data_IF_878139978028
#
_entry.id   IF_878139978028
#
_cell.length_a   1.000
_cell.length_b   1.000
_cell.length_c   1.000
_cell.angle_alpha   90.00
_cell.angle_beta   90.00
_cell.angle_gamma   90.00
#
_symmetry.space_group_name_H-M   'P 1'
#
loop_
_entity.id
_entity.type
_entity.pdbx_description
1 polymer ?
#
# COMPACT_ATOMS: atom_id res chain seq x y z
N UNK A 1 -7.11 -4.75 2.71
CA UNK A 1 -6.78 -5.34 4.13
C UNK A 1 -6.83 -4.03 5.03
N UNK A 2 -7.56 -3.90 6.32
CA UNK A 2 -7.42 -3.06 7.67
C UNK A 2 -6.29 -3.60 8.75
N UNK A 3 -5.46 -2.51 9.05
CA UNK A 3 -4.03 -2.56 9.67
C UNK A 3 -4.68 -1.46 10.98
N UNK A 4 -4.71 -2.44 12.28
CA UNK A 4 -4.94 -1.59 13.36
C UNK A 4 -3.78 -1.69 13.94
N UNK A 5 -3.02 -0.70 14.50
CA UNK A 5 -1.83 -0.60 15.29
C UNK A 5 -1.47 0.64 16.34
N UNK A 6 -1.07 0.43 17.18
CA UNK A 6 -0.73 1.77 17.96
C UNK A 6 0.72 2.57 16.81
N UNK A 7 0.44 3.74 16.19
CA UNK A 7 0.95 4.25 15.88
C UNK A 7 1.62 5.47 16.66
N UNK A 8 3.42 5.19 17.03
CA UNK A 8 4.12 6.29 17.91
C UNK A 8 4.54 5.47 18.65
N UNK A 9 5.62 6.62 19.36
CA UNK A 9 6.39 6.26 20.51
C UNK A 9 6.39 7.16 22.26
N UNK A 10 6.65 7.04 22.95
CA UNK A 10 6.75 7.88 23.86
C UNK A 10 8.12 8.55 24.38
N UNK A 11 7.69 9.77 24.09
CA UNK A 11 9.30 10.54 23.96
C UNK A 11 9.82 10.62 25.58
N UNK A 12 10.98 10.97 26.08
CA UNK A 12 11.80 11.15 27.05
C UNK A 12 10.63 11.82 28.00
N UNK A 13 9.79 12.90 28.00
CA UNK A 13 8.73 13.60 28.40
C UNK A 13 7.67 13.05 29.04
N UNK A 14 7.55 11.72 28.73
CA UNK A 14 6.23 11.20 28.70
C UNK A 14 4.94 11.06 27.52
N UNK A 15 5.75 12.27 26.96
CA UNK A 15 4.17 12.61 25.44
C UNK A 15 4.46 11.82 24.59
N UNK A 16 3.37 11.62 23.74
CA UNK A 16 3.37 10.57 22.62
C UNK A 16 3.69 11.22 21.53
N UNK A 17 4.68 11.05 20.79
CA UNK A 17 4.88 11.61 19.58
C UNK A 17 5.18 10.08 18.62
N UNK A 18 3.80 10.65 17.76
CA UNK A 18 3.60 9.79 16.57
C UNK A 18 4.38 10.00 15.43
N UNK A 19 4.97 9.22 14.39
CA UNK A 19 5.45 9.42 13.52
C UNK A 19 4.88 8.64 12.41
N UNK A 20 3.48 9.64 11.61
CA UNK A 20 2.84 8.76 10.85
C UNK A 20 3.03 9.20 9.81
N UNK A 21 3.98 9.75 9.31
CA UNK A 21 5.03 9.69 7.74
C UNK A 21 5.79 8.50 7.83
N UNK A 22 6.39 8.28 8.54
CA UNK A 22 7.01 7.06 8.93
C UNK A 22 6.38 5.45 9.08
N UNK A 23 4.96 5.92 9.38
CA UNK A 23 4.27 4.73 9.40
C UNK A 23 3.40 4.73 8.29
N UNK A 24 3.32 5.66 7.37
CA UNK A 24 2.88 5.16 6.30
C UNK A 24 3.87 4.85 5.40
N UNK A 25 5.33 5.14 5.04
CA UNK A 25 6.27 4.79 4.84
C UNK A 25 6.58 3.50 4.81
N UNK A 26 6.54 2.62 6.29
CA UNK A 26 6.57 1.74 6.31
C UNK A 26 5.23 0.71 5.95
N UNK A 27 4.10 0.89 5.31
CA UNK A 27 3.37 0.32 4.83
C UNK A 27 3.38 0.57 3.10
N UNK A 28 4.01 1.48 2.82
CA UNK A 28 4.19 1.57 1.41
C UNK A 28 5.31 0.86 1.09
N UNK A 29 6.17 0.31 1.81
CA UNK A 29 7.39 -0.71 2.01
C UNK A 29 7.21 -2.02 2.05
N UNK A 30 6.53 -2.28 3.19
CA UNK A 30 5.46 -3.51 2.77
C UNK A 30 4.82 -4.01 1.51
N UNK A 31 3.85 -3.00 0.93
CA UNK A 31 3.39 -3.32 -0.46
C UNK A 31 4.40 -3.28 -1.87
N UNK A 32 5.88 -2.99 -1.46
CA UNK A 32 6.47 -2.90 -2.38
C UNK A 32 7.29 -4.21 -2.17
N UNK A 33 7.36 -4.55 -1.06
CA UNK A 33 8.13 -6.36 -0.67
C UNK A 33 7.26 -7.27 -1.50
N UNK A 34 5.87 -7.17 -0.94
CA UNK A 34 4.95 -7.83 -1.55
C UNK A 34 4.98 -7.72 -3.22
N UNK A 35 5.01 -6.69 -3.66
CA UNK A 35 5.01 -6.55 -4.96
C UNK A 35 5.98 -7.11 -5.72
N UNK A 36 7.39 -7.12 -5.21
CA UNK A 36 8.73 -7.53 -5.74
C UNK A 36 8.63 -9.31 -5.54
N UNK A 37 7.75 -9.84 -4.91
CA UNK A 37 7.68 -11.42 -4.74
C UNK A 37 7.03 -11.97 -6.16
N UNK A 38 6.27 -10.78 -6.73
CA UNK A 38 5.62 -10.93 -7.57
C UNK A 38 6.19 -10.70 -9.03
N UNK A 39 7.91 -10.17 -8.88
CA UNK A 39 8.24 -9.86 -9.85
C UNK A 39 7.89 -8.12 -10.27
N UNK A 40 7.07 -7.56 -9.62
CA UNK A 40 6.86 -6.23 -10.09
C UNK A 40 7.44 -5.34 -9.05
N UNK A 41 7.73 -4.18 -9.77
CA UNK A 41 8.75 -3.18 -8.89
C UNK A 41 7.67 -1.69 -8.67
N UNK A 42 7.22 -1.87 -7.48
CA UNK A 42 6.39 -0.91 -7.07
C UNK A 42 7.42 0.19 -6.62
N UNK A 43 7.04 1.80 -6.80
CA UNK A 43 7.56 2.78 -6.14
C UNK A 43 7.09 3.65 -5.54
N UNK A 44 7.13 4.58 -4.61
CA UNK A 44 6.62 5.92 -3.59
C UNK A 44 7.00 7.09 -5.08
N UNK A 45 6.07 8.15 -4.01
CA UNK A 45 6.29 9.03 -4.63
C UNK A 45 6.00 10.43 -3.48
N UNK A 46 7.40 11.70 -3.56
CA UNK A 46 6.91 12.52 -2.22
C UNK A 46 5.90 13.21 -2.02
N UNK A 47 4.67 13.59 -3.43
CA UNK A 47 3.83 14.00 -3.07
C UNK A 47 2.44 13.04 -3.27
N UNK A 48 2.70 11.66 -3.27
CA UNK A 48 1.16 11.16 -3.58
C UNK A 48 1.19 9.44 -2.71
N UNK A 49 0.97 9.43 -1.91
CA UNK A 49 0.53 7.89 -1.11
C UNK A 49 -0.15 7.28 -1.28
N UNK A 50 0.78 5.67 -1.54
CA UNK A 50 0.44 4.73 -2.24
C UNK A 50 1.73 4.31 -2.94
N UNK A 51 1.10 3.28 -3.86
CA UNK A 51 2.56 2.34 -4.28
C UNK A 51 2.50 2.62 -6.33
N UNK A 52 2.70 3.09 -6.79
CA UNK A 52 3.08 2.78 -8.20
C UNK A 52 3.66 2.18 -8.76
N UNK A 53 3.36 1.97 -10.24
CA UNK A 53 4.41 0.99 -11.15
C UNK A 53 4.34 1.95 -12.09
N UNK A 54 5.55 1.79 -12.97
CA UNK A 54 6.23 2.77 -14.03
C UNK A 54 5.14 1.31 -15.23
N UNK A 55 4.52 2.10 -16.42
CA UNK A 55 3.95 1.95 -17.73
C UNK A 55 4.72 1.99 -18.90
N UNK A 56 6.05 2.20 -18.79
CA UNK A 56 6.72 1.95 -20.27
C UNK A 56 6.05 1.98 -21.27
N UNK A 57 5.33 0.73 -21.49
CA UNK A 57 4.89 0.17 -22.82
C UNK A 57 3.39 1.25 -23.20
N UNK A 58 2.79 2.02 -22.08
CA UNK A 58 1.72 3.05 -22.55
C UNK A 58 2.06 4.10 -22.20
N UNK A 59 3.30 5.01 -22.39
CA UNK A 59 4.00 5.57 -22.53
C UNK A 59 5.05 6.26 -22.28
N UNK A 60 6.16 7.26 -22.70
CA UNK A 60 7.15 7.74 -21.87
C UNK A 60 6.59 8.48 -20.20
N UNK A 61 7.22 7.80 -19.69
CA UNK A 61 6.83 8.89 -18.18
C UNK A 61 5.70 8.29 -17.41
N UNK A 62 4.67 7.25 -17.92
CA UNK A 62 3.86 6.72 -17.62
C UNK A 62 3.70 6.06 -16.28
N UNK A 63 2.75 5.96 -15.45
CA UNK A 63 3.08 5.17 -14.28
C UNK A 63 1.61 5.43 -13.90
N UNK A 64 1.35 4.07 -12.81
CA UNK A 64 0.00 3.88 -12.57
C UNK A 64 -0.24 3.27 -11.37
N UNK A 65 -0.91 3.45 -10.85
CA UNK A 65 -1.29 3.50 -9.39
C UNK A 65 -1.85 1.50 -9.06
N UNK A 66 -0.59 1.02 -8.11
CA UNK A 66 -1.36 -0.28 -7.97
C UNK A 66 -1.98 -0.43 -6.70
N UNK A 67 -1.84 0.68 -5.58
CA UNK A 67 -2.22 0.17 -4.30
C UNK A 67 -2.43 1.86 -3.53
N UNK A 68 -3.25 1.81 -3.01
CA UNK A 68 -3.49 2.87 -2.44
C UNK A 68 -3.69 2.45 -0.72
N UNK A 69 -3.22 3.70 0.07
CA UNK A 69 -3.09 3.49 1.82
C UNK A 69 -4.14 4.65 2.07
N UNK A 70 -5.42 4.82 2.96
CA UNK A 70 -5.99 5.41 3.65
C UNK A 70 -5.60 4.88 5.07
N UNK A 71 -5.25 5.43 5.82
CA UNK A 71 -5.08 5.45 7.33
C UNK A 71 -5.79 6.73 7.99
N UNK A 72 -6.49 6.31 9.29
CA UNK A 72 -6.96 7.24 10.50
C UNK A 72 -6.50 7.10 11.07
N UNK A 73 -5.79 8.06 12.32
CA UNK A 73 -5.64 7.96 13.42
C UNK A 73 -6.84 8.48 14.57
N UNK A 74 -6.95 7.72 15.68
CA UNK A 74 -7.69 7.71 16.73
C UNK A 74 -7.24 7.53 18.05
N UNK A 75 -6.41 8.52 18.75
CA UNK A 75 -5.79 8.01 20.01
C UNK A 75 -4.89 6.84 19.80
N UNK A 76 -3.85 7.54 18.88
CA UNK A 76 -2.67 6.87 18.33
C UNK A 76 -2.98 5.30 17.73
N UNK A 77 -4.33 4.85 17.52
CA UNK A 77 -4.88 3.61 17.00
C UNK A 77 -4.72 3.93 15.46
N UNK A 78 -4.59 3.21 14.50
CA UNK A 78 -4.75 3.39 13.19
C UNK A 78 -5.99 2.65 12.60
N UNK A 79 -6.73 2.89 12.21
CA UNK A 79 -8.03 2.90 11.42
C UNK A 79 -8.17 2.62 9.82
N UNK A 80 -8.69 2.06 9.07
CA UNK A 80 -8.24 1.65 7.73
C UNK A 80 -7.36 0.79 7.57
N UNK A 81 -6.58 1.12 6.10
CA UNK A 81 -5.26 0.26 5.79
C UNK A 81 -4.73 0.55 4.35
N UNK A 82 -4.78 -0.26 3.55
CA UNK A 82 -4.53 -0.59 2.68
C UNK A 82 -5.17 -1.36 1.67
N UNK A 83 -5.17 -0.96 0.36
CA UNK A 83 -5.67 -1.69 -1.05
C UNK A 83 -4.29 -1.72 -1.95
N UNK A 84 -4.44 -2.99 -2.33
CA UNK A 84 -3.68 -3.68 -3.71
C UNK A 84 -4.44 -4.43 -4.86
N UNK A 85 -4.45 -3.81 -5.79
CA UNK A 85 -5.08 -3.78 -6.88
C UNK A 85 -4.62 -5.44 -7.62
N UNK A 86 -5.40 -6.64 -7.53
CA UNK A 86 -5.31 -7.88 -7.63
C UNK A 86 -6.02 -8.03 -8.78
N UNK A 87 -7.31 -8.15 -9.24
CA UNK A 87 -7.96 -7.90 -10.29
C UNK A 87 -9.23 -7.75 -10.07
N UNK A 88 -9.66 -6.22 -9.78
CA UNK A 88 -10.29 -5.44 -9.75
C UNK A 88 -10.65 -5.26 -11.28
N UNK A 89 -12.23 -5.04 -11.37
CA UNK A 89 -12.37 -4.19 -12.76
C UNK A 89 -12.03 -2.53 -12.81
N UNK A 90 -11.28 -2.32 -13.75
CA UNK A 90 -10.58 -0.85 -13.42
C UNK A 90 -11.85 0.48 -14.28
N UNK A 91 -12.71 -0.20 -14.68
CA UNK A 91 -13.45 0.71 -15.76
C UNK A 91 -14.30 1.45 -14.43
N UNK A 92 -14.20 0.69 -13.47
CA UNK A 92 -14.65 1.37 -12.10
C UNK A 92 -14.40 2.58 -11.48
N UNK A 93 -13.00 2.58 -12.26
CA UNK A 93 -12.13 3.67 -11.82
C UNK A 93 -12.25 5.16 -12.66
N UNK A 94 -12.79 4.96 -13.64
CA UNK A 94 -13.17 5.88 -14.68
C UNK A 94 -14.22 7.03 -14.31
N UNK A 95 -15.23 6.41 -13.07
CA UNK A 95 -16.63 7.09 -12.67
C UNK A 95 -15.88 8.25 -11.59
N UNK A 96 -14.82 7.93 -10.57
CA UNK A 96 -13.92 8.81 -9.63
C UNK A 96 -12.84 9.52 -9.66
N UNK A 97 -12.49 10.28 -9.17
CA UNK A 97 -10.98 10.96 -9.23
C UNK A 97 -10.06 10.03 -8.25
N UNK A 98 -9.68 9.30 -8.53
CA UNK A 98 -9.33 8.40 -7.55
C UNK A 98 -8.30 9.12 -6.76
N UNK A 99 -7.91 9.28 -5.17
CA UNK A 99 -7.17 10.27 -4.47
C UNK A 99 -6.44 11.65 -5.08
N UNK A 100 -7.41 12.41 -5.68
CA UNK A 100 -7.73 13.56 -6.23
C UNK A 100 -6.61 13.76 -7.14
N UNK A 101 -6.35 12.80 -8.18
CA UNK A 101 -5.02 12.92 -9.12
C UNK A 101 -5.48 12.18 -10.16
N UNK A 102 -5.36 13.27 -11.37
CA UNK A 102 -6.28 12.86 -12.82
C UNK A 102 -5.47 12.49 -13.62
N UNK A 103 -4.63 12.94 -13.70
CA UNK A 103 -3.19 12.52 -14.81
C UNK A 103 -2.58 11.47 -14.65
N UNK A 104 -3.02 10.16 -13.51
CA UNK A 104 -1.95 9.06 -13.68
C UNK A 104 -3.57 7.94 -13.50
N UNK A 105 -3.17 6.81 -14.16
CA UNK A 105 -4.10 5.88 -14.41
C UNK A 105 -4.24 4.58 -12.50
N UNK A 106 -4.88 3.59 -12.92
CA UNK A 106 -4.96 2.61 -11.68
C UNK A 106 -4.43 1.67 -12.46
N UNK A 107 -3.60 0.62 -12.08
CA UNK A 107 -3.55 -1.05 -12.75
C UNK A 107 -3.96 -1.74 -11.45
N UNK A 108 -3.54 -3.01 -12.39
CA UNK A 108 -3.33 -4.15 -11.16
C UNK A 108 -2.32 -5.03 -11.71
N UNK A 109 -2.58 -6.31 -10.36
CA UNK A 109 -1.80 -7.43 -11.06
C UNK A 109 -1.66 -8.05 -12.18
N UNK A 110 -3.47 -8.51 -12.66
CA UNK A 110 -3.60 -9.12 -13.52
C UNK A 110 -4.00 -8.16 -14.88
N UNK A 111 -3.77 -6.54 -14.76
CA UNK A 111 -3.47 -6.02 -15.67
C UNK A 111 -2.00 -5.73 -15.89
N UNK A 112 -0.93 -6.08 -15.21
CA UNK A 112 0.98 -6.28 -15.61
C UNK A 112 0.71 -7.52 -16.29
N UNK A 113 -0.65 -8.46 -16.66
CA UNK A 113 -0.17 -9.97 -16.92
C UNK A 113 0.26 -11.08 -16.02
N UNK A 114 0.03 -10.55 -14.78
CA UNK A 114 0.46 -11.90 -13.46
C UNK A 114 -0.96 -12.63 -13.68
N UNK A 115 -1.07 -13.93 -13.35
CA UNK A 115 -2.40 -14.61 -13.77
C UNK A 115 -2.69 -14.54 -11.87
N UNK A 116 -2.77 -13.77 -10.97
CA UNK A 116 -2.09 -13.83 -9.63
C UNK A 116 -4.06 -13.94 -9.09
N UNK A 117 -3.98 -14.55 -8.13
CA UNK A 117 -5.05 -14.53 -7.07
C UNK A 117 -5.07 -13.96 -5.70
N UNK A 118 -6.34 -13.24 -5.33
CA UNK A 118 -6.23 -12.65 -3.37
C UNK A 118 -5.31 -14.13 -3.02
N UNK A 119 -5.93 -15.20 -3.29
CA UNK A 119 -5.40 -15.98 -2.06
C UNK A 119 -3.90 -15.90 -2.22
N UNK A 120 -2.88 -16.16 -3.37
CA UNK A 120 -1.45 -15.84 -3.56
C UNK A 120 -1.00 -14.76 -3.23
N UNK A 121 -1.39 -13.62 -3.21
CA UNK A 121 -1.56 -12.23 -2.68
C UNK A 121 -1.57 -12.01 -1.07
N UNK A 122 -2.38 -13.22 -0.63
CA UNK A 122 -2.67 -12.79 1.29
C UNK A 122 -1.80 -13.98 1.90
N UNK A 123 -0.94 -14.77 0.97
CA UNK A 123 0.32 -15.57 1.95
C UNK A 123 1.70 -14.48 1.39
N UNK A 124 1.38 -13.97 0.22
CA UNK A 124 2.53 -12.62 0.17
C UNK A 124 2.87 -12.07 1.18
N UNK A 125 2.12 -11.42 1.27
CA UNK A 125 1.38 -9.75 1.90
C UNK A 125 1.61 -10.52 3.75
N UNK A 126 1.06 -11.51 4.24
CA UNK A 126 1.47 -12.03 5.41
C UNK A 126 2.97 -12.31 5.72
N UNK A 127 3.64 -12.74 4.59
CA UNK A 127 4.84 -13.21 4.88
C UNK A 127 5.51 -11.84 5.01
N UNK A 128 5.66 -11.13 4.37
CA UNK A 128 6.69 -10.21 3.76
C UNK A 128 5.87 -8.90 5.18
N UNK A 129 4.90 -9.40 5.86
CA UNK A 129 4.58 -8.09 7.00
C UNK A 129 5.38 -8.52 7.80
N UNK A 130 5.40 -9.76 8.55
CA UNK A 130 6.22 -10.76 9.54
C UNK A 130 7.80 -10.28 9.31
N UNK A 131 8.24 -10.21 8.07
CA UNK A 131 9.82 -9.94 7.86
C UNK A 131 10.26 -8.27 7.85
N UNK A 132 8.77 -7.53 7.85
CA UNK A 132 9.03 -5.65 7.63
C UNK A 132 8.49 -5.40 8.84
N UNK A 133 7.55 -6.13 9.75
CA UNK A 133 7.62 -5.43 11.28
C UNK A 133 8.01 -6.63 12.23
N UNK A 134 8.35 -7.25 12.17
CA UNK A 134 8.46 -8.69 13.20
C UNK A 134 7.18 -9.68 13.30
N UNK A 135 7.34 -10.63 13.78
CA UNK A 135 6.24 -11.60 14.35
C UNK A 135 5.23 -11.17 15.48
N UNK A 136 4.64 -10.21 15.05
CA UNK A 136 3.45 -10.17 16.68
C UNK A 136 2.15 -9.89 15.82
N UNK A 137 2.10 -11.00 15.05
CA UNK A 137 0.20 -11.01 15.21
C UNK A 137 -0.26 -11.47 16.43
N UNK A 138 -0.91 -10.87 17.41
CA UNK A 138 -1.58 -11.15 18.02
C UNK A 138 -2.89 -11.46 17.57
N UNK A 139 -2.93 -12.88 17.43
CA UNK A 139 -4.02 -13.73 16.92
C UNK A 139 -5.65 -12.72 17.94
N UNK A 140 -6.52 -11.96 17.71
CA UNK A 140 -7.47 -11.67 18.09
C UNK A 140 -8.41 -12.12 18.43
#
# INVERSE_FOLDING_TARGET
LDVKTRVGRVDADGRRVGDVRGFVTALEGWIIETLAEFNVTGETRPDRVGVWVRRSEKGEGREDKIAAIGIRLKRWVSLHGLSINVEPDLEHFDGIVPCGITEHGVTSLVDLGLPVVMADVDVVLKSTFERRFGARVLAI
#
